data_IF_781822732038
#
_entry.id   IF_781822732038
#
_cell.length_a   1.000
_cell.length_b   1.000
_cell.length_c   1.000
_cell.angle_alpha   90.00
_cell.angle_beta   90.00
_cell.angle_gamma   90.00
#
_symmetry.space_group_name_H-M   'P 1'
#
loop_
_entity.id
_entity.type
_entity.pdbx_description
1 polymer ?
#
# COMPACT_ATOMS: atom_id res chain seq x y z
N UNK A 1 6.73 -13.81 -13.96
CA UNK A 1 6.66 -12.91 -13.02
C UNK A 1 7.03 -12.81 -11.53
N UNK A 2 7.77 -11.71 -11.43
CA UNK A 2 7.91 -12.13 -10.15
C UNK A 2 7.16 -11.41 -8.87
N UNK A 3 7.86 -11.55 -7.58
CA UNK A 3 6.68 -11.05 -6.46
C UNK A 3 6.58 -10.24 -6.81
N UNK A 4 4.93 -9.85 -7.16
CA UNK A 4 4.50 -8.20 -6.67
C UNK A 4 4.76 -7.25 -5.28
N UNK A 5 6.09 -6.67 -4.64
CA UNK A 5 6.02 -6.19 -3.72
C UNK A 5 4.69 -5.09 -3.27
N UNK A 6 4.40 -5.67 -2.11
CA UNK A 6 3.32 -4.60 -1.67
C UNK A 6 3.54 -3.32 -0.89
N UNK A 7 4.50 -2.75 -1.54
CA UNK A 7 5.51 -1.38 -0.98
C UNK A 7 5.21 -0.84 -2.38
N UNK A 8 5.08 0.31 -2.13
CA UNK A 8 5.52 1.64 -3.11
C UNK A 8 6.55 2.87 -2.46
N UNK A 9 7.38 3.40 -2.91
CA UNK A 9 7.99 4.65 -2.54
C UNK A 9 7.74 5.51 -3.11
N UNK A 10 7.67 6.86 -2.34
CA UNK A 10 8.03 7.77 -3.35
C UNK A 10 9.21 8.69 -2.75
N UNK A 11 9.28 9.96 -3.10
CA UNK A 11 10.48 11.08 -2.50
C UNK A 11 10.77 10.86 -1.06
N UNK A 12 9.53 11.22 -0.08
CA UNK A 12 9.75 11.47 1.11
C UNK A 12 8.53 10.54 1.82
N UNK A 13 7.73 9.53 1.28
CA UNK A 13 6.59 8.56 1.73
C UNK A 13 6.51 7.37 1.09
N UNK A 14 6.49 6.36 1.94
CA UNK A 14 5.92 4.94 1.61
C UNK A 14 4.65 4.53 2.02
N UNK A 15 4.16 3.76 1.00
CA UNK A 15 2.60 2.87 1.11
C UNK A 15 2.93 1.44 1.22
N UNK A 16 2.36 0.72 2.06
CA UNK A 16 2.64 -0.70 1.91
C UNK A 16 1.27 -1.37 2.60
N UNK A 17 0.46 -2.52 1.53
CA UNK A 17 -0.07 -3.40 1.38
C UNK A 17 -0.31 -4.28 2.35
N UNK A 18 -1.23 -4.43 3.82
CA UNK A 18 -1.13 -5.94 4.97
C UNK A 18 -1.80 -6.65 4.15
N UNK A 19 -1.37 -7.74 4.68
CA UNK A 19 -2.08 -9.35 4.05
C UNK A 19 -3.75 -9.35 4.99
N UNK A 20 -4.17 -8.48 5.53
CA UNK A 20 -5.07 -7.64 6.55
C UNK A 20 -6.25 -7.38 5.64
N UNK A 21 -5.57 -6.65 4.36
CA UNK A 21 -6.45 -5.92 3.53
C UNK A 21 -6.46 -4.42 3.46
N UNK A 22 -5.33 -3.85 4.74
CA UNK A 22 -5.65 -2.54 5.07
C UNK A 22 -4.09 -1.94 4.41
N UNK A 23 -4.31 -0.54 4.41
CA UNK A 23 -3.23 0.22 3.73
C UNK A 23 -2.36 1.24 4.96
N UNK A 24 -0.92 0.81 5.04
CA UNK A 24 -0.44 2.06 6.29
C UNK A 24 0.67 2.82 4.70
N UNK A 25 0.61 4.07 5.15
CA UNK A 25 1.34 5.36 4.94
C UNK A 25 2.03 5.86 5.56
N UNK A 26 3.14 6.14 5.42
CA UNK A 26 4.58 7.42 6.64
C UNK A 26 4.91 7.65 6.05
N UNK A 27 5.90 9.18 6.09
CA UNK A 27 6.40 9.58 5.82
C UNK A 27 5.98 11.15 5.70
N UNK A 28 6.27 11.83 4.89
CA UNK A 28 5.82 13.35 4.59
C UNK A 28 4.02 13.17 4.03
N UNK A 29 3.88 14.41 5.00
CA UNK A 29 1.94 14.00 4.70
C UNK A 29 1.32 15.92 4.62
N UNK A 30 2.53 16.57 4.47
CA UNK A 30 2.07 18.24 4.00
C UNK A 30 1.10 18.17 2.85
N UNK A 31 0.77 17.29 1.81
CA UNK A 31 -0.27 17.21 1.22
C UNK A 31 -0.77 16.09 1.09
N UNK A 32 -1.01 15.39 2.42
CA UNK A 32 -2.19 14.44 2.75
C UNK A 32 -1.32 12.77 1.99
N UNK A 33 -0.44 12.76 2.13
CA UNK A 33 0.31 11.48 1.16
C UNK A 33 -0.36 10.38 2.54
N UNK A 34 -0.80 10.39 3.27
CA UNK A 34 -0.75 9.57 4.50
C UNK A 34 -2.24 9.39 4.50
N UNK A 35 -3.17 10.06 4.26
CA UNK A 35 -4.72 9.89 4.60
C UNK A 35 -5.18 9.09 3.73
N UNK A 36 -5.09 7.64 4.04
CA UNK A 36 -5.16 6.44 3.57
C UNK A 36 -6.32 6.10 4.03
N UNK A 37 -6.88 6.06 5.38
CA UNK A 37 -8.05 5.95 6.55
C UNK A 37 -8.96 5.88 5.36
N UNK A 38 -9.46 6.20 4.25
CA UNK A 38 -10.44 6.46 3.39
C UNK A 38 -10.76 5.83 2.69
N UNK A 39 -9.44 4.93 2.34
CA UNK A 39 -9.51 4.00 0.90
C UNK A 39 -10.52 2.82 1.18
N UNK A 40 -11.21 2.74 0.02
CA UNK A 40 -11.84 1.29 0.02
C UNK A 40 -11.72 0.44 -1.15
N UNK A 41 -12.02 -0.55 -1.58
CA UNK A 41 -12.07 -1.77 -2.31
C UNK A 41 -11.01 -2.26 -2.31
N UNK A 42 -9.99 -1.91 -1.72
CA UNK A 42 -8.43 -2.70 -1.76
C UNK A 42 -8.58 -4.27 -1.96
N UNK A 43 -7.74 -4.47 -2.73
CA UNK A 43 -8.01 -6.09 -3.05
C UNK A 43 -6.40 -6.67 -3.31
N UNK A 44 -6.60 -7.93 -2.25
CA UNK A 44 -5.22 -8.34 -2.12
C UNK A 44 -4.51 -8.92 -3.41
N UNK A 45 -3.35 -9.01 -3.60
CA UNK A 45 -2.88 -9.13 -4.97
C UNK A 45 -3.45 -11.07 -5.11
N UNK A 46 -3.78 -11.58 -6.26
CA UNK A 46 -4.93 -13.11 -6.30
C UNK A 46 -2.88 -13.51 -5.96
N UNK A 47 -3.37 -14.71 -4.99
CA UNK A 47 -2.47 -15.94 -4.96
C UNK A 47 -2.58 -16.72 -6.11
N UNK A 48 -1.09 -16.80 -5.92
CA UNK A 48 -0.53 -17.14 -7.77
C UNK A 48 -1.05 -18.67 -7.59
N UNK A 49 -1.22 -18.87 -8.76
CA UNK A 49 -2.19 -20.82 -9.16
C UNK A 49 -0.72 -21.25 -8.71
N UNK A 50 -1.07 -22.20 -7.50
CA UNK A 50 -0.33 -23.41 -7.05
C UNK A 50 0.15 -23.79 -8.27
#
# INVERSE_FOLDING_TARGET
>A
MGPRSPIAAGDRHTVGLRADGTVLAVGDNRAGQCEVSRWRDIRLPDPWPT
#
